data_IF_150168337242
#
_entry.id   IF_150168337242
#
_cell.length_a   1.000
_cell.length_b   1.000
_cell.length_c   1.000
_cell.angle_alpha   90.00
_cell.angle_beta   90.00
_cell.angle_gamma   90.00
#
_symmetry.space_group_name_H-M   'P 1'
#
loop_
_entity.id
_entity.type
_entity.pdbx_description
1 polymer ?
#
# COMPACT_ATOMS: atom_id res chain seq x y z
N UNK A 1 25.20 -9.41 28.71
CA UNK A 1 23.30 -9.23 29.13
C UNK A 1 23.08 -9.58 28.42
N UNK A 2 22.23 -10.85 27.99
CA UNK A 2 21.00 -11.41 27.31
C UNK A 2 19.98 -10.48 27.26
N UNK A 3 20.09 -9.49 25.80
CA UNK A 3 19.32 -8.91 25.26
C UNK A 3 17.62 -9.91 25.08
N UNK A 4 16.76 -9.92 25.96
CA UNK A 4 15.27 -10.45 26.25
C UNK A 4 14.73 -9.73 24.79
N UNK A 5 15.07 -10.30 23.60
CA UNK A 5 13.77 -9.76 22.76
C UNK A 5 12.25 -10.66 23.08
N UNK A 6 11.59 -9.96 22.91
CA UNK A 6 10.31 -10.40 23.31
C UNK A 6 10.11 -11.43 22.02
N UNK A 7 9.34 -12.17 22.91
CA UNK A 7 8.89 -13.37 21.66
C UNK A 7 8.09 -12.38 20.91
N UNK A 8 7.62 -12.29 20.04
CA UNK A 8 6.61 -11.36 19.28
C UNK A 8 6.10 -12.48 18.69
N UNK A 9 4.85 -13.00 19.09
CA UNK A 9 4.06 -13.34 18.91
C UNK A 9 3.94 -13.67 16.93
N UNK A 10 4.16 -14.93 16.82
CA UNK A 10 4.67 -15.00 15.13
C UNK A 10 3.02 -15.33 14.26
N UNK A 11 2.73 -13.41 13.58
CA UNK A 11 1.90 -13.64 12.55
C UNK A 11 1.70 -14.29 11.25
N UNK A 12 0.44 -13.90 10.60
CA UNK A 12 0.71 -14.33 9.12
C UNK A 12 0.31 -13.07 8.12
N UNK A 13 0.97 -12.83 7.27
CA UNK A 13 1.07 -12.17 6.20
C UNK A 13 0.72 -12.41 4.99
N UNK A 14 -0.73 -12.41 4.25
CA UNK A 14 -0.82 -12.40 2.90
C UNK A 14 -0.28 -11.50 1.83
N UNK A 15 0.24 -12.19 1.03
CA UNK A 15 1.07 -11.68 -0.40
C UNK A 15 -0.06 -12.25 -1.81
N UNK A 16 -0.27 -11.77 -2.38
CA UNK A 16 -0.62 -11.84 -3.25
C UNK A 16 0.14 -11.42 -5.14
N UNK A 17 0.93 -12.18 -5.77
CA UNK A 17 1.74 -11.98 -6.57
C UNK A 17 0.92 -11.20 -7.48
N UNK A 18 -0.22 -11.13 -7.99
CA UNK A 18 -1.07 -10.04 -8.66
C UNK A 18 -1.19 -10.71 -10.29
N UNK A 19 -0.95 -10.10 -11.41
CA UNK A 19 -0.92 -10.64 -12.69
C UNK A 19 0.00 -11.95 -12.41
N UNK A 20 -0.46 -12.98 -13.55
CA UNK A 20 0.45 -13.99 -13.10
C UNK A 20 1.95 -13.86 -14.23
N UNK A 21 1.36 -13.52 -15.65
CA UNK A 21 2.21 -12.89 -16.73
C UNK A 21 2.94 -12.25 -16.54
N UNK A 22 2.69 -11.49 -15.88
CA UNK A 22 3.85 -10.24 -15.16
C UNK A 22 4.67 -10.73 -14.02
N UNK A 23 5.58 -9.32 -13.67
CA UNK A 23 6.83 -9.82 -12.58
C UNK A 23 6.46 -9.95 -11.60
N UNK A 24 5.26 -9.95 -10.88
CA UNK A 24 4.69 -10.35 -9.60
C UNK A 24 5.05 -11.50 -8.82
N UNK A 25 5.13 -12.75 -9.67
CA UNK A 25 5.84 -14.30 -9.31
C UNK A 25 6.89 -14.10 -9.33
N UNK A 26 7.90 -13.05 -10.07
CA UNK A 26 9.48 -13.29 -9.94
C UNK A 26 9.67 -12.39 -8.37
N UNK A 27 9.07 -11.49 -8.26
CA UNK A 27 9.13 -10.92 -6.74
C UNK A 27 8.90 -11.42 -5.88
N UNK A 28 7.85 -12.37 -5.57
CA UNK A 28 7.33 -13.03 -4.91
C UNK A 28 8.46 -14.12 -4.42
N UNK A 29 8.88 -15.17 -5.04
CA UNK A 29 10.09 -16.05 -5.45
C UNK A 29 10.95 -15.23 -5.02
N UNK A 30 11.38 -14.14 -5.03
CA UNK A 30 12.80 -13.55 -4.73
C UNK A 30 12.47 -13.10 -3.75
N UNK A 31 11.64 -13.02 -2.44
CA UNK A 31 11.08 -13.31 -1.51
C UNK A 31 10.68 -13.36 -0.34
N UNK A 32 10.77 -15.03 -1.18
CA UNK A 32 10.85 -15.97 -0.35
C UNK A 32 12.35 -16.98 0.03
N UNK A 33 13.17 -15.90 -1.07
CA UNK A 33 14.68 -16.72 -0.71
C UNK A 33 15.22 -16.27 0.51
N UNK A 34 14.45 -15.18 1.42
CA UNK A 34 15.08 -14.45 2.43
C UNK A 34 14.25 -15.10 3.57
N UNK A 35 14.64 -15.21 4.93
CA UNK A 35 13.63 -15.08 6.22
C UNK A 35 13.39 -14.35 6.56
N UNK A 36 11.98 -14.25 6.85
CA UNK A 36 11.19 -13.34 7.26
C UNK A 36 10.85 -13.78 8.65
N UNK A 37 10.04 -12.96 9.83
CA UNK A 37 9.82 -13.09 11.08
C UNK A 37 8.48 -14.07 11.93
N UNK A 38 8.16 -13.04 10.22
CA UNK A 38 6.08 -14.02 10.16
C UNK A 38 6.12 -14.96 8.90
N UNK A 39 4.87 -15.66 9.09
CA UNK A 39 4.92 -16.43 8.20
C UNK A 39 4.15 -15.30 6.92
N UNK A 40 4.78 -15.72 5.74
CA UNK A 40 4.28 -15.38 4.33
C UNK A 40 3.25 -16.44 3.91
N UNK A 41 2.18 -16.50 3.35
CA UNK A 41 0.94 -16.82 2.82
C UNK A 41 0.64 -16.33 1.42
N UNK A 42 1.27 -17.20 0.50
CA UNK A 42 1.21 -16.72 -0.44
C UNK A 42 -0.47 -17.07 -1.52
N UNK A 43 -1.21 -16.59 -1.69
CA UNK A 43 -2.13 -16.51 -2.25
C UNK A 43 -2.37 -16.89 -3.44
N UNK A 44 -2.21 -18.04 -4.32
CA UNK A 44 -1.49 -18.05 -5.77
C UNK A 44 -1.59 -19.88 -6.19
N UNK A 45 -1.47 -19.71 -7.48
CA UNK A 45 -1.65 -20.82 -7.96
C UNK A 45 -0.09 -21.38 -8.07
N UNK A 46 0.02 -22.66 -6.88
CA UNK A 46 1.47 -23.21 -6.51
C UNK A 46 2.19 -23.79 -7.90
N UNK A 47 1.45 -24.59 -9.11
CA UNK A 47 2.18 -25.21 -9.97
C UNK A 47 2.54 -23.58 -10.56
N UNK A 48 2.27 -22.65 -11.12
CA UNK A 48 2.44 -21.66 -11.59
C UNK A 48 3.91 -20.81 -11.11
N UNK A 49 4.02 -20.82 -9.62
CA UNK A 49 5.24 -20.39 -9.14
C UNK A 49 6.12 -21.57 -8.90
N UNK A 50 5.79 -22.59 -9.00
CA UNK A 50 6.94 -23.71 -9.12
C UNK A 50 7.93 -23.43 -11.01
N UNK A 51 7.04 -23.44 -11.62
CA UNK A 51 7.44 -23.27 -12.90
C UNK A 51 7.99 -21.80 -13.57
N UNK A 52 7.58 -21.16 -13.09
CA UNK A 52 8.71 -19.61 -12.54
C UNK A 52 9.19 -19.81 -11.78
N UNK A 53 9.46 -20.28 -10.86
CA UNK A 53 10.76 -20.76 -9.69
C UNK A 53 12.10 -20.84 -10.58
N UNK A 54 11.31 -22.56 -11.27
CA UNK A 54 12.06 -23.10 -12.54
C UNK A 54 12.93 -22.43 -13.48
N UNK A 55 12.18 -21.50 -14.10
CA UNK A 55 12.56 -20.69 -15.54
C UNK A 55 13.65 -19.27 -14.45
N UNK A 56 13.72 -18.73 -13.26
CA UNK A 56 14.07 -17.87 -12.71
C UNK A 56 15.57 -18.82 -12.30
N UNK A 57 15.77 -19.99 -12.58
CA UNK A 57 16.46 -21.12 -11.64
C UNK A 57 16.65 -20.27 -10.24
N UNK A 58 15.48 -20.58 -9.45
CA UNK A 58 15.63 -20.23 -8.21
C UNK A 58 14.77 -21.06 -7.55
N UNK A 59 14.64 -22.32 -7.29
CA UNK A 59 13.77 -23.45 -6.98
C UNK A 59 13.56 -22.95 -5.60
N UNK A 60 12.19 -23.44 -4.93
CA UNK A 60 11.61 -23.43 -4.07
C UNK A 60 10.74 -24.50 -3.76
N UNK A 61 10.43 -25.36 -1.95
CA UNK A 61 9.67 -25.68 -1.81
C UNK A 61 8.36 -25.81 -1.16
N UNK A 62 7.52 -26.14 -1.71
CA UNK A 62 6.42 -25.48 -1.70
C UNK A 62 5.25 -26.72 -0.59
N UNK A 63 5.10 -25.65 0.11
CA UNK A 63 4.21 -25.70 1.81
C UNK A 63 2.94 -25.33 1.44
N UNK A 64 1.94 -26.58 1.51
CA UNK A 64 0.53 -26.08 1.77
C UNK A 64 0.36 -25.20 3.09
N UNK A 65 -0.40 -24.14 2.81
CA UNK A 65 -1.29 -23.44 4.07
C UNK A 65 -1.98 -24.19 4.13
N UNK A 66 -2.36 -24.03 5.67
CA UNK A 66 -2.70 -25.13 6.93
C UNK A 66 -3.58 -23.94 8.18
N UNK A 67 -4.30 -22.91 8.02
CA UNK A 67 -4.97 -22.11 8.77
C UNK A 67 -5.35 -22.52 10.65
N UNK A 68 -5.53 -23.85 10.34
CA UNK A 68 -5.39 -24.67 11.69
C UNK A 68 -3.88 -25.11 12.41
N UNK A 69 -2.87 -24.85 11.64
CA UNK A 69 -1.39 -25.15 12.04
C UNK A 69 -1.08 -23.89 12.85
N UNK A 70 -0.46 -23.30 14.14
CA UNK A 70 0.35 -22.52 14.17
C UNK A 70 1.61 -21.55 13.25
N UNK A 71 1.40 -20.53 12.85
CA UNK A 71 1.98 -19.57 12.07
C UNK A 71 3.72 -19.82 12.45
N UNK A 72 4.31 -19.77 11.76
CA UNK A 72 5.45 -20.09 11.97
C UNK A 72 6.53 -19.17 11.12
N UNK A 73 7.74 -18.82 11.14
CA UNK A 73 8.50 -17.69 10.70
C UNK A 73 8.85 -18.74 9.22
N UNK A 74 9.15 -17.58 8.32
CA UNK A 74 9.30 -17.62 6.51
C UNK A 74 10.72 -18.01 7.25
N UNK A 75 11.01 -19.17 6.47
CA UNK A 75 12.46 -19.90 5.92
C UNK A 75 12.62 -19.46 4.40
N UNK A 76 14.10 -19.04 4.52
CA UNK A 76 14.57 -18.97 2.81
C UNK A 76 14.31 -20.46 2.14
N UNK A 77 13.90 -20.34 1.02
CA UNK A 77 13.99 -21.50 0.05
C UNK A 77 12.47 -21.94 -0.15
N UNK A 78 11.31 -21.69 0.65
CA UNK A 78 10.61 -22.49 0.91
C UNK A 78 8.92 -21.32 0.44
N UNK A 79 8.02 -21.69 0.40
CA UNK A 79 7.06 -20.93 -0.31
C UNK A 79 5.76 -21.33 0.41
N UNK A 80 4.92 -20.82 1.72
CA UNK A 80 3.73 -21.48 1.99
C UNK A 80 2.63 -21.04 0.89
N UNK A 81 1.90 -21.83 0.16
CA UNK A 81 0.99 -21.54 -0.86
C UNK A 81 -0.42 -21.89 -0.13
N UNK A 82 -1.72 -20.35 -0.30
CA UNK A 82 -3.00 -20.78 -0.13
C UNK A 82 -3.27 -20.91 -1.47
N UNK A 83 -3.64 -22.35 -1.93
CA UNK A 83 -3.60 -22.90 -3.09
C UNK A 83 -5.05 -21.81 -3.97
N UNK A 84 -4.86 -21.36 -4.95
CA UNK A 84 -6.20 -20.62 -5.81
C UNK A 84 -5.68 -21.20 -7.36
N UNK A 85 -6.55 -21.80 -8.03
CA UNK A 85 -6.27 -22.23 -9.31
C UNK A 85 -6.34 -21.21 -10.48
N UNK A 86 -5.31 -21.14 -11.34
CA UNK A 86 -4.88 -20.37 -12.51
C UNK A 86 -6.37 -21.09 -13.59
N UNK A 87 -7.08 -20.39 -14.09
CA UNK A 87 -8.34 -20.62 -15.11
C UNK A 87 -7.46 -21.14 -16.58
N UNK A 88 -6.25 -20.64 -16.76
CA UNK A 88 -5.09 -21.03 -18.18
C UNK A 88 -4.00 -21.08 -17.98
N UNK A 89 -3.11 -21.30 -18.90
CA UNK A 89 -1.53 -21.47 -18.96
C UNK A 89 -1.17 -19.96 -18.62
N UNK A 90 -0.11 -20.26 -18.05
CA UNK A 90 0.31 -18.83 -17.92
C UNK A 90 1.88 -18.48 -18.49
N UNK A 91 1.84 -17.75 -19.55
CA UNK A 91 3.04 -17.51 -20.28
C UNK A 91 3.32 -15.98 -19.99
N UNK A 92 5.27 -16.43 -19.69
CA UNK A 92 5.42 -14.66 -19.64
C UNK A 92 5.37 -13.73 -20.23
N UNK A 93 4.91 -12.79 -19.64
CA UNK A 93 4.91 -11.34 -20.79
C UNK A 93 3.46 -11.46 -21.39
N UNK A 94 2.75 -12.32 -21.82
CA UNK A 94 1.32 -12.58 -22.32
C UNK A 94 0.18 -12.69 -21.91
N UNK A 95 -1.05 -11.74 -21.72
CA UNK A 95 -1.64 -11.79 -20.82
C UNK A 95 -2.69 -12.03 -21.42
N UNK A 96 -3.54 -13.19 -20.52
CA UNK A 96 -4.91 -13.94 -20.89
C UNK A 96 -6.13 -13.04 -20.05
N UNK A 97 -7.01 -12.60 -20.45
CA UNK A 97 -8.34 -12.42 -20.09
C UNK A 97 -8.79 -13.77 -19.16
N UNK A 98 -8.81 -15.01 -19.19
CA UNK A 98 -9.49 -16.32 -18.66
C UNK A 98 -8.45 -15.89 -17.09
N UNK A 99 -7.32 -15.55 -17.07
CA UNK A 99 -6.99 -15.55 -15.66
C UNK A 99 -7.15 -14.33 -14.65
N UNK A 100 -8.42 -13.29 -16.02
CA UNK A 100 -8.86 -12.35 -14.77
C UNK A 100 -9.25 -12.64 -13.65
N UNK A 101 -10.22 -13.39 -13.73
CA UNK A 101 -11.24 -14.22 -12.51
C UNK A 101 -10.25 -15.00 -11.11
N UNK A 102 -8.90 -15.55 -11.61
CA UNK A 102 -7.79 -15.65 -10.66
C UNK A 102 -7.31 -14.71 -10.00
N UNK A 103 -6.73 -13.64 -10.65
CA UNK A 103 -6.09 -12.48 -10.13
C UNK A 103 -7.26 -12.03 -8.84
N UNK A 104 -8.55 -11.71 -9.01
CA UNK A 104 -9.12 -11.37 -8.25
C UNK A 104 -9.60 -12.77 -7.20
N UNK A 105 -9.82 -13.74 -7.69
CA UNK A 105 -9.40 -14.85 -6.29
C UNK A 105 -8.58 -14.34 -5.37
N UNK A 106 -7.15 -14.30 -5.78
CA UNK A 106 -6.24 -14.12 -4.91
C UNK A 106 -6.77 -12.73 -4.13
N UNK A 107 -6.65 -12.12 -4.68
CA UNK A 107 -7.46 -11.04 -3.58
C UNK A 107 -8.20 -10.71 -2.52
N UNK A 108 -9.29 -11.53 -3.25
CA UNK A 108 -10.45 -11.72 -2.48
C UNK A 108 -10.15 -13.14 -1.25
N UNK A 109 -9.47 -13.70 -1.19
CA UNK A 109 -8.47 -15.06 -0.30
C UNK A 109 -7.97 -13.88 0.55
N UNK A 110 -7.15 -13.02 -0.02
CA UNK A 110 -5.99 -12.54 1.22
C UNK A 110 -7.23 -11.01 1.88
N UNK A 111 -7.91 -10.65 1.32
CA UNK A 111 -9.14 -9.81 1.78
C UNK A 111 -10.15 -10.31 2.76
N UNK A 112 -10.86 -11.95 2.79
CA UNK A 112 -11.60 -12.88 3.60
C UNK A 112 -10.38 -12.76 4.92
N UNK A 113 -9.10 -13.39 4.45
CA UNK A 113 -8.23 -13.83 5.96
C UNK A 113 -7.94 -12.47 6.63
N UNK A 114 -8.27 -11.58 6.07
CA UNK A 114 -7.95 -10.33 6.62
C UNK A 114 -8.74 -9.46 8.01
N UNK A 115 -9.68 -9.88 7.09
CA UNK A 115 -11.04 -9.56 7.67
C UNK A 115 -11.55 -10.58 8.91
N UNK A 116 -11.70 -12.00 8.78
CA UNK A 116 -11.57 -12.82 9.68
C UNK A 116 -10.40 -12.50 10.84
N UNK A 117 -9.43 -12.04 10.86
CA UNK A 117 -7.98 -11.78 11.50
C UNK A 117 -6.95 -13.19 11.42
N UNK A 118 -7.38 -14.10 10.56
CA UNK A 118 -6.48 -15.07 9.68
C UNK A 118 -5.64 -14.43 9.22
N UNK A 119 -5.31 -13.54 9.01
CA UNK A 119 -4.06 -13.22 8.49
C UNK A 119 -4.09 -11.47 8.88
N UNK A 120 -2.66 -10.86 9.47
CA UNK A 120 -2.68 -9.59 10.21
C UNK A 120 -2.32 -8.18 8.88
N UNK A 121 -2.14 -8.85 8.13
CA UNK A 121 -1.53 -7.81 6.97
C UNK A 121 -1.92 -8.47 5.37
N UNK A 122 -1.84 -7.42 4.52
CA UNK A 122 -1.48 -7.78 2.92
C UNK A 122 -0.76 -7.22 2.36
N UNK A 123 0.31 -7.86 1.70
CA UNK A 123 0.75 -7.15 0.74
C UNK A 123 0.59 -7.43 -1.27
N UNK A 124 0.65 -6.52 -1.94
CA UNK A 124 -0.31 -7.01 -3.25
C UNK A 124 1.14 -6.22 -4.24
N UNK A 125 1.12 -7.91 -5.07
CA UNK A 125 1.87 -7.33 -5.99
C UNK A 125 1.25 -6.72 -6.83
N UNK A 126 1.89 -6.43 -8.35
CA UNK A 126 0.92 -5.42 -9.72
C UNK A 126 -0.25 -6.53 -10.36
N UNK A 127 -1.12 -5.50 -10.44
CA UNK A 127 -1.74 -6.14 -11.55
C UNK A 127 -2.52 -5.64 -12.99
N UNK A 128 -3.08 -5.91 -13.74
CA UNK A 128 -2.82 -5.29 -15.07
C UNK A 128 -4.71 -6.05 -15.18
N UNK A 129 -5.19 -4.24 -14.94
CA UNK A 129 -6.73 -3.98 -14.89
C UNK A 129 -6.89 -4.06 -15.67
N UNK A 130 -6.97 -3.73 -17.10
CA UNK A 130 -7.19 -4.31 -18.33
C UNK A 130 -7.74 -5.51 -18.46
N UNK A 131 -7.20 -6.71 -18.32
CA UNK A 131 -7.22 -8.04 -18.13
C UNK A 131 -8.48 -7.95 -17.60
N UNK A 132 -8.52 -7.86 -16.39
CA UNK A 132 -9.64 -7.92 -15.26
C UNK A 132 -10.85 -7.50 -15.55
N UNK A 133 -10.64 -6.46 -16.58
CA UNK A 133 -12.14 -5.79 -16.76
C UNK A 133 -12.37 -6.22 -17.86
N UNK A 134 -11.75 -7.10 -18.91
CA UNK A 134 -11.61 -8.07 -20.27
C UNK A 134 -12.47 -9.17 -19.64
N UNK A 135 -11.95 -10.08 -18.36
CA UNK A 135 -12.81 -11.02 -17.99
C UNK A 135 -14.25 -10.57 -17.32
N UNK A 136 -14.66 -9.56 -17.36
CA UNK A 136 -16.52 -9.06 -17.53
C UNK A 136 -16.50 -8.47 -15.91
N UNK A 137 -15.67 -8.20 -15.05
CA UNK A 137 -15.75 -7.60 -13.92
C UNK A 137 -14.72 -6.56 -13.75
N UNK A 138 -15.87 -4.78 -13.30
CA UNK A 138 -15.58 -3.46 -13.38
C UNK A 138 -14.24 -3.94 -12.22
N UNK A 139 -12.95 -3.02 -12.38
CA UNK A 139 -12.18 -3.35 -11.56
C UNK A 139 -11.09 -2.00 -11.69
N UNK A 140 -11.44 -1.14 -10.94
CA UNK A 140 -10.56 -0.26 -11.10
C UNK A 140 -9.70 0.24 -10.31
N UNK A 141 -9.39 -0.86 -8.91
CA UNK A 141 -7.91 -1.05 -8.41
C UNK A 141 -7.87 -1.98 -7.30
N UNK A 142 -6.26 -2.15 -6.65
CA UNK A 142 -6.56 -2.71 -5.58
C UNK A 142 -7.59 -1.84 -4.43
N UNK A 143 -7.14 -0.33 -4.05
CA UNK A 143 -7.96 0.27 -3.19
C UNK A 143 -9.61 0.40 -3.08
N UNK A 144 -9.93 0.37 -4.04
CA UNK A 144 -11.75 0.17 -4.43
C UNK A 144 -11.88 -0.85 -3.99
N UNK A 145 -11.12 -2.41 -4.71
CA UNK A 145 -11.60 -3.42 -4.60
C UNK A 145 -11.82 -3.43 -3.31
N UNK A 146 -10.59 -3.29 -1.84
CA UNK A 146 -10.20 -3.70 -0.76
C UNK A 146 -11.37 -2.92 -0.05
N UNK A 147 -11.83 -2.01 -0.09
CA UNK A 147 -13.05 -1.10 0.14
C UNK A 147 -14.12 -1.10 0.20
N UNK A 148 -14.45 -2.36 -1.12
CA UNK A 148 -15.95 -2.57 -1.26
C UNK A 148 -15.88 -3.91 -0.25
N UNK A 149 -14.43 -4.67 -0.84
CA UNK A 149 -14.34 -5.95 0.32
C UNK A 149 -14.12 -5.68 1.84
N UNK A 150 -14.49 -4.98 2.37
CA UNK A 150 -14.19 -4.45 3.69
C UNK A 150 -15.67 -3.34 3.86
N UNK A 151 -16.31 -2.82 3.36
CA UNK A 151 -17.66 -2.46 3.77
C UNK A 151 -17.11 -0.91 3.90
N UNK A 152 -16.04 -0.42 3.35
CA UNK A 152 -14.97 1.17 3.49
C UNK A 152 -15.53 1.69 2.68
N UNK A 153 -16.10 2.82 3.58
CA UNK A 153 -17.04 3.80 2.80
C UNK A 153 -15.61 4.91 2.23
N UNK A 154 -14.61 5.15 2.85
CA UNK A 154 -13.60 5.99 2.32
C UNK A 154 -12.43 5.45 2.93
N UNK A 155 -11.32 5.50 1.90
CA UNK A 155 -9.97 5.38 2.18
C UNK A 155 -8.67 6.98 1.63
N UNK A 156 -7.58 6.21 1.86
CA UNK A 156 -6.73 7.47 1.64
C UNK A 156 -5.59 6.89 1.60
N UNK A 157 -5.01 7.24 0.49
CA UNK A 157 -3.92 6.51 0.17
C UNK A 157 -2.58 7.42 0.40
N UNK A 158 -1.94 6.88 1.34
CA UNK A 158 0.13 7.42 1.77
C UNK A 158 0.12 6.69 0.80
N UNK A 159 1.73 7.33 0.38
CA UNK A 159 2.98 6.65 0.32
C UNK A 159 3.86 6.89 1.36
N UNK A 160 4.96 6.30 1.39
CA UNK A 160 5.79 6.53 2.13
C UNK A 160 7.17 6.00 1.56
N UNK A 161 8.53 7.12 1.84
CA UNK A 161 9.61 6.12 1.98
C UNK A 161 10.36 6.43 3.06
N UNK A 162 11.71 5.89 3.42
CA UNK A 162 12.45 6.29 4.55
C UNK A 162 12.63 7.59 4.63
N UNK A 163 12.05 8.38 5.75
CA UNK A 163 12.22 9.99 6.39
C UNK A 163 10.73 10.72 5.64
N UNK A 164 10.03 10.09 4.71
CA UNK A 164 8.62 10.92 3.77
C UNK A 164 7.72 9.86 4.17
N UNK A 165 7.03 10.71 4.43
CA UNK A 165 4.84 10.14 4.49
C UNK A 165 4.58 11.17 3.64
N UNK A 166 3.72 10.71 2.57
CA UNK A 166 2.59 11.77 1.82
C UNK A 166 1.26 11.11 1.87
N UNK A 167 0.27 11.77 2.44
CA UNK A 167 -1.08 10.73 1.93
C UNK A 167 -1.23 12.22 1.28
N UNK A 168 -2.89 11.84 0.26
CA UNK A 168 -3.22 12.67 -0.37
C UNK A 168 -4.74 12.92 -0.47
N UNK A 169 -5.20 14.44 -0.57
CA UNK A 169 -6.84 14.55 0.04
C UNK A 169 -7.41 14.40 -1.20
N UNK A 170 -6.57 14.20 -2.78
CA UNK A 170 -7.23 13.47 -4.25
C UNK A 170 -6.22 12.80 -4.40
N UNK A 171 -6.79 12.05 -5.23
CA UNK A 171 -5.76 10.61 -6.54
C UNK A 171 -5.75 11.60 -7.53
N UNK A 172 -6.16 10.48 -8.63
CA UNK A 172 -6.76 10.57 -9.87
C UNK A 172 -7.79 10.74 -10.64
N UNK A 173 -7.65 12.28 -10.46
CA UNK A 173 -8.51 12.96 -10.91
C UNK A 173 -8.35 13.89 -12.07
N UNK A 174 -8.51 14.74 -12.94
CA UNK A 174 -8.13 15.50 -13.69
C UNK A 174 -7.79 16.68 -12.83
N UNK A 175 -6.68 17.58 -13.34
CA UNK A 175 -6.15 18.62 -12.49
C UNK A 175 -6.95 19.65 -12.35
N UNK A 176 -8.13 20.33 -13.47
CA UNK A 176 -9.19 20.90 -13.74
C UNK A 176 -10.26 20.93 -12.67
N UNK A 177 -10.17 19.61 -11.84
CA UNK A 177 -11.05 18.88 -10.81
C UNK A 177 -10.60 18.89 -9.47
N UNK A 178 -9.37 19.35 -9.43
CA UNK A 178 -8.99 19.69 -8.05
C UNK A 178 -9.30 20.14 -7.24
N UNK A 179 -9.00 21.82 -7.63
CA UNK A 179 -10.03 22.70 -6.79
C UNK A 179 -11.29 22.45 -6.24
N UNK A 180 -12.09 22.00 -7.21
CA UNK A 180 -13.62 21.84 -7.04
C UNK A 180 -13.81 20.72 -5.68
N UNK A 181 -13.02 19.64 -5.49
CA UNK A 181 -12.75 17.91 -5.25
C UNK A 181 -12.10 18.30 -3.95
N UNK A 182 -11.64 19.65 -3.18
CA UNK A 182 -11.44 20.18 -1.70
C UNK A 182 -12.62 20.45 -1.24
N UNK A 183 -12.96 19.87 -0.71
CA UNK A 183 -14.25 20.09 0.49
C UNK A 183 -13.72 20.09 1.74
N UNK A 184 -14.62 21.08 2.19
CA UNK A 184 -14.49 20.97 4.19
C UNK A 184 -14.92 19.54 4.58
N UNK A 185 -16.14 18.67 3.98
CA UNK A 185 -16.52 17.40 3.96
C UNK A 185 -15.33 15.97 3.65
N UNK A 186 -14.70 16.77 2.78
CA UNK A 186 -13.43 15.48 2.32
C UNK A 186 -12.23 15.72 2.79
N UNK A 187 -12.05 17.08 3.33
CA UNK A 187 -10.58 17.49 4.29
C UNK A 187 -11.34 16.55 5.76
N UNK A 188 -11.93 16.71 6.12
CA UNK A 188 -12.25 16.58 7.42
C UNK A 188 -12.58 14.83 7.44
N UNK A 189 -12.99 14.00 6.49
CA UNK A 189 -12.75 12.73 6.03
C UNK A 189 -11.38 12.02 6.21
N UNK A 190 -10.52 12.91 5.73
CA UNK A 190 -9.45 11.96 4.78
C UNK A 190 -8.39 12.91 5.83
N UNK A 191 -8.50 13.42 6.78
CA UNK A 191 -7.76 13.90 7.63
C UNK A 191 -8.29 12.94 8.77
N UNK A 192 -9.18 12.66 9.65
CA UNK A 192 -9.49 11.96 10.58
C UNK A 192 -9.50 10.58 10.29
N UNK A 193 -9.24 9.57 8.99
CA UNK A 193 -8.71 8.64 8.71
C UNK A 193 -7.37 8.74 8.80
N UNK A 194 -6.34 9.35 8.25
CA UNK A 194 -4.94 10.06 8.31
C UNK A 194 -4.76 9.30 10.08
N UNK A 195 -5.51 10.70 10.83
CA UNK A 195 -4.44 10.96 11.69
C UNK A 195 -5.36 9.52 12.50
N UNK A 196 -6.54 8.79 12.75
CA UNK A 196 -6.82 7.23 13.50
C UNK A 196 -5.57 6.44 12.97
N UNK A 197 -5.50 6.10 11.79
CA UNK A 197 -4.35 5.30 11.14
C UNK A 197 -2.90 5.43 11.53
N UNK A 198 -2.74 6.77 11.89
CA UNK A 198 -1.12 7.12 11.99
C UNK A 198 -0.98 6.43 13.57
N UNK A 199 -2.67 7.01 14.47
CA UNK A 199 -2.61 6.40 16.33
C UNK A 199 -2.45 5.28 15.94
N UNK A 200 -3.47 4.53 15.26
CA UNK A 200 -3.72 2.94 15.60
C UNK A 200 -2.54 1.85 15.46
N UNK A 201 -2.31 2.39 13.74
CA UNK A 201 -1.17 1.18 13.20
C UNK A 201 -0.29 1.76 13.09
N UNK A 202 0.08 3.12 12.81
CA UNK A 202 1.76 3.06 12.81
C UNK A 202 1.74 3.45 14.79
N UNK A 203 1.68 3.54 15.47
CA UNK A 203 1.63 3.74 17.15
C UNK A 203 2.09 5.07 17.64
N UNK A 204 1.40 5.99 16.56
CA UNK A 204 2.06 7.48 16.87
C UNK A 204 1.02 8.25 18.23
N UNK A 205 1.71 8.32 18.66
CA UNK A 205 0.21 8.93 20.08
C UNK A 205 -0.46 10.08 19.69
N UNK A 206 0.74 10.99 19.10
CA UNK A 206 -0.03 12.40 19.04
C UNK A 206 0.94 12.45 17.37
N UNK A 207 0.10 12.31 16.46
CA UNK A 207 0.68 12.64 14.75
C UNK A 207 1.00 14.30 14.73
N UNK A 208 1.87 14.49 14.20
CA UNK A 208 2.54 15.80 13.58
C UNK A 208 1.96 15.75 12.11
N UNK A 209 0.74 16.19 11.74
CA UNK A 209 0.13 16.06 10.61
C UNK A 209 0.57 17.33 9.98
N UNK A 210 1.57 17.71 8.59
CA UNK A 210 1.59 18.65 8.18
C UNK A 210 1.03 18.48 6.99
N UNK A 211 0.37 20.38 6.80
CA UNK A 211 -0.77 20.13 5.46
C UNK A 211 -0.19 21.42 4.30
N UNK A 212 -0.35 20.81 3.34
CA UNK A 212 0.10 21.75 1.95
C UNK A 212 -1.21 22.73 2.00
N UNK A 213 -0.68 24.01 1.31
CA UNK A 213 -1.87 24.65 0.59
C UNK A 213 -2.05 24.06 -0.68
N UNK A 214 -3.53 24.14 -1.16
CA UNK A 214 -3.97 24.10 -2.79
C UNK A 214 -3.23 24.94 -3.87
N UNK A 215 -2.81 25.96 -3.47
CA UNK A 215 -2.07 27.05 -4.43
C UNK A 215 -0.59 27.58 -4.22
N UNK A 216 -0.18 28.06 -5.20
CA UNK A 216 1.17 28.56 -4.66
C UNK A 216 1.31 29.48 -3.63
N UNK A 217 2.10 29.57 -2.84
CA UNK A 217 2.62 30.07 -1.78
C UNK A 217 1.61 29.91 -0.80
N UNK A 218 0.50 29.23 -0.94
CA UNK A 218 -0.62 28.53 0.25
C UNK A 218 -1.71 29.91 -0.36
N UNK A 219 -1.74 30.44 -1.44
CA UNK A 219 -2.67 31.38 -1.77
C UNK A 219 -2.34 33.12 -1.95
N UNK A 220 -1.54 32.94 -0.86
CA UNK A 220 -0.53 34.33 -0.28
C UNK A 220 -1.78 35.70 -0.27
N UNK A 221 -2.68 35.40 0.75
CA UNK A 221 -3.48 35.80 1.55
C UNK A 221 -4.75 36.02 0.94
N UNK A 222 -5.34 34.95 -0.37
CA UNK A 222 -6.24 35.42 -1.39
C UNK A 222 -5.54 35.57 -2.59
N UNK A 223 -4.29 36.57 -2.63
CA UNK A 223 -3.61 36.60 -4.21
C UNK A 223 -4.07 35.62 -5.08
N UNK A 224 -3.48 34.30 -4.70
CA UNK A 224 -3.33 33.32 -5.67
C UNK A 224 -4.36 32.41 -5.69
N UNK A 225 -5.68 32.53 -4.99
CA UNK A 225 -6.92 31.78 -4.91
C UNK A 225 -7.26 31.75 -3.77
N UNK A 226 -8.66 31.50 -3.50
CA UNK A 226 -9.07 31.55 -2.02
C UNK A 226 -9.33 30.30 -1.63
N UNK A 227 -9.09 29.38 -1.95
CA UNK A 227 -9.36 27.88 -1.10
C UNK A 227 -9.08 27.59 0.33
N UNK A 228 -7.80 28.57 0.31
CA UNK A 228 -6.86 28.37 1.51
C UNK A 228 -7.91 28.87 2.87
N UNK A 229 -8.52 30.26 2.06
CA UNK A 229 -8.75 31.11 3.27
C UNK A 229 -10.37 30.43 3.41
N UNK A 230 -11.72 30.22 2.23
CA UNK A 230 -12.26 29.71 2.29
C UNK A 230 -12.75 28.38 2.39
N UNK A 231 -11.57 27.36 2.50
CA UNK A 231 -12.36 26.03 2.90
C UNK A 231 -11.12 25.09 3.77
N UNK A 232 -9.86 25.34 3.79
CA UNK A 232 -8.29 24.48 4.15
C UNK A 232 -8.05 25.02 5.61
N UNK A 233 -8.41 26.63 5.40
CA UNK A 233 -7.80 27.25 6.59
C UNK A 233 -9.02 26.75 7.94
N UNK A 234 -10.25 27.28 7.98
CA UNK A 234 -11.51 27.16 8.46
C UNK A 234 -11.57 25.82 8.82
N UNK A 235 -11.46 24.59 8.28
CA UNK A 235 -11.13 22.78 8.23
C UNK A 235 -10.24 22.76 9.37
N UNK A 236 -9.24 23.06 8.73
CA UNK A 236 -7.68 22.57 10.05
C UNK A 236 -8.26 22.90 11.54
N UNK A 237 -8.98 24.72 11.07
CA UNK A 237 -8.50 24.75 12.44
C UNK A 237 -10.07 24.25 13.48
N UNK A 238 -11.18 24.18 12.82
CA UNK A 238 -12.10 23.38 13.32
C UNK A 238 -11.83 22.16 14.15
N UNK A 239 -11.10 21.23 12.92
CA UNK A 239 -10.57 19.89 13.47
C UNK A 239 -9.42 19.86 14.21
N UNK A 240 -8.25 21.10 14.69
CA UNK A 240 -7.80 21.49 16.58
C UNK A 240 -8.40 21.96 17.22
N UNK A 241 -9.28 22.24 17.18
CA UNK A 241 -10.37 22.65 18.28
C UNK A 241 -10.90 22.10 18.39
N UNK A 242 -12.10 21.15 17.77
CA UNK A 242 -13.05 20.21 18.31
C UNK A 242 -12.34 19.08 18.52
N UNK A 243 -11.50 18.63 17.68
CA UNK A 243 -11.09 17.21 17.94
C UNK A 243 -9.84 16.80 18.02
N UNK A 244 -8.61 18.15 18.60
CA UNK A 244 -7.67 18.08 19.58
C UNK A 244 -6.46 17.63 18.03
N UNK A 245 -7.21 17.10 17.00
CA UNK A 245 -6.08 16.73 16.02
C UNK A 245 -4.45 17.58 15.50
N UNK A 246 -3.45 17.53 16.13
CA UNK A 246 -2.41 18.33 15.81
C UNK A 246 -1.81 18.32 14.24
N UNK A 247 -2.15 19.53 13.75
CA UNK A 247 -2.64 19.71 12.35
C UNK A 247 -1.34 21.15 12.06
N UNK A 248 -0.91 21.30 11.38
CA UNK A 248 0.39 22.44 11.01
C UNK A 248 0.21 22.67 9.39
N UNK A 249 0.32 23.98 9.18
CA UNK A 249 -0.33 24.60 8.06
C UNK A 249 -2.04 25.32 7.97
N UNK A 250 -2.18 25.58 6.36
CA UNK A 250 -1.63 25.14 5.17
C UNK A 250 0.02 25.93 5.36
N UNK A 251 1.09 24.86 5.02
CA UNK A 251 1.89 25.43 4.12
C UNK A 251 2.37 25.45 2.89
N UNK A 252 3.04 26.46 1.86
CA UNK A 252 3.59 26.60 0.89
C UNK A 252 3.97 24.94 0.49
N UNK A 253 3.78 24.10 -0.68
CA UNK A 253 4.50 23.15 -1.54
C UNK A 253 5.52 22.81 -1.55
N UNK A 254 5.68 24.35 -2.49
CA UNK A 254 7.18 24.28 -2.78
C UNK A 254 8.40 24.33 -1.36
N UNK A 255 8.14 24.39 -0.04
CA UNK A 255 8.62 24.73 0.69
C UNK A 255 8.66 23.78 2.23
N UNK A 256 7.01 22.82 2.32
CA UNK A 256 7.33 22.07 2.97
C UNK A 256 8.14 20.86 3.08
N UNK A 257 8.75 20.60 2.29
CA UNK A 257 9.51 19.19 1.88
C UNK A 257 10.64 19.27 2.76
N UNK A 258 10.99 20.85 2.88
CA UNK A 258 12.38 20.73 3.23
C UNK A 258 12.99 20.06 4.39
N UNK A 259 14.16 19.47 5.00
CA UNK A 259 14.30 19.24 6.05
C UNK A 259 14.12 19.44 7.61
N UNK A 260 13.99 20.92 7.60
CA UNK A 260 13.59 21.45 8.88
C UNK A 260 12.30 21.36 8.93
N UNK A 261 11.79 21.07 8.24
CA UNK A 261 9.95 20.62 8.34
C UNK A 261 9.55 19.27 8.72
N UNK A 262 10.83 18.21 7.80
CA UNK A 262 10.33 17.04 7.79
C UNK A 262 10.85 15.94 8.69
N UNK A 263 11.96 16.56 9.64
CA UNK A 263 12.45 16.44 10.88
C UNK A 263 11.44 16.04 11.66
N UNK A 264 10.64 17.07 11.87
CA UNK A 264 9.27 17.33 13.00
C UNK A 264 7.73 16.36 11.99
N UNK A 265 8.11 16.05 10.97
CA UNK A 265 6.51 15.94 10.85
C UNK A 265 6.35 14.40 10.47
N UNK A 266 5.53 13.88 11.52
CA UNK A 266 5.09 12.35 10.98
C UNK A 266 4.11 12.13 9.77
N UNK A 267 3.88 13.20 8.81
CA UNK A 267 3.46 13.12 7.13
C UNK A 267 3.38 14.18 6.91
N UNK A 268 3.14 14.30 5.90
CA UNK A 268 2.73 15.34 5.01
C UNK A 268 1.50 15.26 4.29
N UNK A 269 0.12 16.07 4.48
CA UNK A 269 -0.78 15.83 3.30
C UNK A 269 -0.96 16.94 2.46
N UNK A 270 -0.99 16.08 0.88
CA UNK A 270 -0.86 17.06 0.01
C UNK A 270 -2.17 17.20 -0.18
N UNK A 271 -2.65 18.21 -1.14
CA UNK A 271 -4.09 18.37 -2.01
C UNK A 271 -4.39 17.15 -3.10
N UNK A 272 -3.51 16.81 -4.12
CA UNK A 272 -3.23 16.50 -5.09
C UNK A 272 -1.86 15.86 -5.38
N UNK A 273 -2.00 14.31 -6.20
CA UNK A 273 -1.25 13.50 -6.75
C UNK A 273 0.11 14.30 -6.78
N UNK A 274 0.42 14.94 -7.91
CA UNK A 274 1.24 15.74 -8.13
C UNK A 274 2.23 16.63 -7.35
N UNK A 275 1.46 17.11 -6.45
CA UNK A 275 1.71 18.04 -5.10
C UNK A 275 3.12 17.12 -4.34
N UNK A 276 2.57 15.98 -4.32
CA UNK A 276 3.72 15.59 -3.55
C UNK A 276 4.70 14.76 -3.62
N UNK A 277 3.84 13.62 -4.53
CA UNK A 277 4.11 12.07 -5.14
C UNK A 277 5.83 12.45 -5.74
N UNK A 278 6.40 13.69 -6.70
CA UNK A 278 7.53 13.95 -7.28
C UNK A 278 8.56 13.86 -6.37
N UNK A 279 8.36 15.03 -5.39
CA UNK A 279 9.40 15.06 -4.14
C UNK A 279 9.63 13.41 -3.63
N UNK A 280 8.39 12.66 -2.86
CA UNK A 280 8.99 11.38 -2.65
C UNK A 280 9.01 10.06 -3.36
N UNK A 281 8.88 10.01 -4.55
CA UNK A 281 9.44 9.81 -5.62
C UNK A 281 10.87 9.55 -5.75
N UNK A 282 11.38 11.07 -6.28
CA UNK A 282 12.67 11.57 -6.17
C UNK A 282 13.61 11.02 -5.00
N UNK A 283 12.83 11.40 -3.73
CA UNK A 283 13.49 10.49 -1.95
C UNK A 283 13.96 9.35 -2.40
N UNK A 284 12.57 8.31 -2.52
CA UNK A 284 12.89 7.06 -2.48
C UNK A 284 12.62 6.22 -3.88
N UNK A 285 13.36 6.98 -4.76
CA UNK A 285 13.82 6.20 -5.78
C UNK A 285 13.70 4.38 -5.91
N UNK A 286 12.77 3.70 -6.24
CA UNK A 286 12.91 1.84 -5.93
C UNK A 286 12.25 1.72 -4.75
N UNK A 287 12.16 2.29 -4.07
CA UNK A 287 11.77 2.15 -1.88
C UNK A 287 10.93 2.74 -1.68
N UNK A 288 9.70 3.06 -2.55
CA UNK A 288 8.81 3.58 -1.89
C UNK A 288 7.71 2.11 -1.72
N UNK A 289 6.69 2.92 -1.71
CA UNK A 289 5.52 1.50 -0.49
C UNK A 289 4.46 2.67 -1.12
N UNK A 290 3.05 2.08 -1.43
CA UNK A 290 1.61 2.62 -1.34
C UNK A 290 1.05 2.03 0.10
N UNK A 291 0.58 2.94 1.15
CA UNK A 291 -0.34 2.24 2.09
C UNK A 291 -1.57 2.68 1.88
N UNK A 292 -2.70 1.74 1.93
CA UNK A 292 -4.32 2.06 2.03
C UNK A 292 -4.24 2.02 3.49
N UNK A 293 -5.08 3.65 3.71
CA UNK A 293 -5.57 3.99 5.33
C UNK A 293 -6.56 3.93 5.29
N UNK A 294 -7.49 4.11 6.18
CA UNK A 294 -9.06 3.36 6.37
C UNK A 294 -9.76 2.42 6.34
N UNK A 295 -9.02 1.41 5.78
CA UNK A 295 -9.12 -0.10 6.02
C UNK A 295 -9.44 -0.74 6.91
N UNK A 296 -10.21 -2.08 7.48
CA UNK A 296 -10.17 -2.01 9.06
C UNK A 296 -9.04 -3.28 9.34
N UNK A 297 -7.56 -3.69 7.92
CA UNK A 297 -6.67 -3.83 8.05
C UNK A 297 -5.44 -3.60 7.41
N UNK A 298 -4.55 -3.85 7.34
CA UNK A 298 -3.33 -3.40 7.07
C UNK A 298 -2.87 -3.35 5.60
N UNK A 299 -2.41 -2.82 4.62
CA UNK A 299 -2.82 -3.05 3.43
C UNK A 299 -1.30 -2.71 2.72
N UNK A 300 -0.53 -2.68 2.54
CA UNK A 300 0.75 -2.14 1.34
C UNK A 300 0.65 -2.62 0.11
N UNK A 301 1.51 -1.89 -0.64
CA UNK A 301 1.52 -2.12 -2.08
C UNK A 301 2.78 -1.86 -2.85
N UNK A 302 3.17 -2.53 -3.63
CA UNK A 302 3.73 -1.97 -4.91
C UNK A 302 3.74 -0.98 -5.64
N UNK A 303 4.49 0.38 -5.90
CA UNK A 303 4.41 1.72 -6.69
C UNK A 303 4.53 1.65 -8.62
N UNK A 304 4.71 -0.18 -8.91
CA UNK A 304 4.90 0.12 -10.26
C UNK A 304 4.11 -0.75 -10.34
N UNK A 305 4.26 -0.98 -12.11
CA UNK A 305 3.33 -1.80 -12.88
C UNK A 305 3.54 -3.69 -13.30
N UNK A 306 2.77 -4.09 -13.97
CA UNK A 306 3.21 -5.19 -14.42
C UNK A 306 4.50 -5.74 -15.27
N UNK A 307 5.15 -4.73 -15.07
CA UNK A 307 6.46 -4.62 -16.38
C UNK A 307 6.27 -6.19 -17.50
N UNK A 308 5.84 -6.51 -17.98
CA UNK A 308 5.41 -7.63 -18.84
C UNK A 308 6.84 -7.97 -19.46
N UNK A 309 7.63 -7.21 -20.02
CA UNK A 309 8.40 -7.54 -20.73
C UNK A 309 9.98 -7.87 -19.58
N UNK A 310 9.29 -7.84 -18.28
CA UNK A 310 11.07 -8.55 -17.63
C UNK A 310 10.28 -9.52 -16.86
N UNK A 311 9.11 -10.02 -17.14
CA UNK A 311 8.71 -11.26 -16.34
C UNK A 311 9.54 -12.57 -16.93
N UNK A 312 9.83 -13.07 -16.07
CA UNK A 312 10.37 -14.44 -15.89
C UNK A 312 11.99 -14.18 -16.30
N UNK A 313 12.59 -12.97 -16.51
CA UNK A 313 13.89 -12.70 -17.01
C UNK A 313 15.18 -12.45 -15.94
N UNK A 314 14.72 -12.47 -15.26
CA UNK A 314 15.51 -12.30 -13.68
C UNK A 314 16.10 -11.42 -13.49
N UNK A 315 15.41 -10.02 -14.38
CA UNK A 315 15.91 -8.75 -14.07
C UNK A 315 14.78 -8.08 -13.12
N UNK A 316 13.69 -8.00 -12.45
CA UNK A 316 12.81 -7.50 -11.89
C UNK A 316 13.16 -7.30 -10.42
N UNK A 317 13.57 -5.88 -10.49
CA UNK A 317 13.93 -5.41 -8.90
C UNK A 317 13.05 -5.63 -7.67
N UNK A 318 12.99 -6.39 -7.16
CA UNK A 318 12.48 -6.96 -5.53
C UNK A 318 12.36 -5.59 -4.75
N UNK A 319 12.73 -4.56 -4.60
CA UNK A 319 13.42 -3.37 -4.12
C UNK A 319 11.89 -3.00 -3.42
N UNK A 320 10.62 -2.52 -4.09
CA UNK A 320 9.61 -2.15 -4.09
C UNK A 320 8.57 -3.18 -2.80
N UNK A 321 8.89 -4.17 -3.57
CA UNK A 321 7.60 -5.13 -2.99
C UNK A 321 8.66 -5.84 -1.43
N UNK A 322 9.95 -5.93 -1.06
CA UNK A 322 10.56 -6.04 0.06
C UNK A 322 10.29 -4.54 0.99
N UNK A 323 10.25 -3.59 0.22
CA UNK A 323 10.02 -2.44 0.90
C UNK A 323 8.36 -2.66 1.38
N UNK A 324 7.48 -3.03 1.08
CA UNK A 324 6.17 -2.84 0.80
C UNK A 324 5.73 -3.92 2.44
N UNK A 325 6.84 -5.19 2.42
CA UNK A 325 6.38 -5.94 2.82
C UNK A 325 6.76 -5.43 4.17
N UNK A 326 8.43 -5.41 4.15
CA UNK A 326 8.58 -4.08 5.84
C UNK A 326 8.23 -3.57 6.47
N UNK A 327 7.27 -2.67 5.36
CA UNK A 327 6.15 -1.83 6.44
C UNK A 327 5.15 -2.59 6.84
N UNK A 328 4.49 -3.24 5.94
CA UNK A 328 3.54 -4.44 6.60
C UNK A 328 3.59 -4.85 7.72
N UNK A 329 5.48 -5.92 7.99
CA UNK A 329 5.53 -5.77 9.22
C UNK A 329 5.70 -5.40 10.55
N UNK A 330 6.25 -3.58 10.00
CA UNK A 330 6.52 -3.22 10.78
C UNK A 330 5.45 -2.40 11.71
N UNK A 331 4.08 -2.27 11.01
CA UNK A 331 2.71 -1.96 11.22
C UNK A 331 2.26 -3.19 11.86
N UNK A 332 2.56 -4.47 11.62
CA UNK A 332 1.53 -5.24 12.52
C UNK A 332 2.73 -5.72 13.78
N UNK A 333 3.68 -5.09 14.47
CA UNK A 333 4.26 -5.33 14.97
C UNK A 333 4.21 -4.03 16.09
N UNK A 334 3.26 -3.44 15.80
CA UNK A 334 3.05 -1.77 16.14
C UNK A 334 1.50 -2.26 16.64
N UNK A 335 0.87 -3.34 16.63
CA UNK A 335 -0.59 -3.51 16.80
C UNK A 335 -0.36 -4.75 17.93
N UNK A 336 0.52 -5.17 18.32
CA UNK A 336 0.73 -6.61 18.92
C UNK A 336 1.18 -5.60 20.47
#
# INVERSE_FOLDING_TARGET
MANNKQVTNTQRIAITPGEPAGIGPDLVIALCQQHWPHQLVICADAQVMVERAAQLGSPLTILPYQSELPAQPHQAGTMTVAQIDSAAEVVCGQLDEQNGLYVLATLERAASGCMSGEFAAVVTGPVHKGVINRAGVSFSGHTEFFAQQSDTTQVVMMLATEGLRVALVTTHIPISCVSKAITESRLKQVIRILHADLVTKFGIASPKIYVCGLNPHAGEDGCMGMEEIDTIIPTLEQLRQQEGINLLGPFPADTIFQEKYLADADTVLAMYHDQGLPVLKYKGFGKSVNITLGLPFIRTSVDHGTALELAGTGQADIGSLRTALSHALELVEKQA
#
